data_IF_265367316851
#
_entry.id   IF_265367316851
#
_cell.length_a   1.000
_cell.length_b   1.000
_cell.length_c   1.000
_cell.angle_alpha   90.00
_cell.angle_beta   90.00
_cell.angle_gamma   90.00
#
_symmetry.space_group_name_H-M   'P 1'
#
loop_
_entity.id
_entity.type
_entity.pdbx_description
1 polymer ?
#
# COMPACT_ATOMS: atom_id res chain seq x y z
N UNK A 1 16.10 7.33 -17.17
CA UNK A 1 16.53 7.05 -15.84
C UNK A 1 15.94 6.22 -14.83
N UNK A 2 16.20 5.17 -13.96
CA UNK A 2 15.68 4.36 -13.31
C UNK A 2 15.50 5.42 -11.75
N UNK A 3 14.16 5.65 -11.23
CA UNK A 3 13.87 6.09 -10.21
C UNK A 3 14.26 5.13 -9.13
N UNK A 4 15.09 5.37 -8.64
CA UNK A 4 15.55 4.78 -7.41
C UNK A 4 14.31 4.53 -6.95
N UNK A 5 14.06 3.34 -5.99
CA UNK A 5 12.44 2.53 -5.30
C UNK A 5 12.14 3.85 -3.94
N UNK A 6 12.99 4.20 -3.53
CA UNK A 6 12.85 5.19 -2.55
C UNK A 6 12.86 6.26 -2.76
N UNK A 7 12.77 7.12 -4.20
CA UNK A 7 12.53 8.35 -4.83
C UNK A 7 11.05 8.07 -5.14
N UNK A 8 10.41 6.78 -5.30
CA UNK A 8 9.09 7.22 -5.10
C UNK A 8 7.89 7.15 -3.71
N UNK A 9 8.75 8.12 -2.76
CA UNK A 9 8.22 8.13 -1.47
C UNK A 9 8.52 9.79 -0.92
N UNK A 10 7.62 10.57 -1.12
CA UNK A 10 8.18 11.89 -1.17
C UNK A 10 7.97 12.80 0.17
N UNK A 11 6.87 12.38 1.16
CA UNK A 11 6.39 13.20 2.10
C UNK A 11 6.74 12.86 3.53
N UNK A 12 6.45 11.39 4.15
CA UNK A 12 6.28 11.01 5.07
C UNK A 12 7.85 10.12 5.33
N UNK A 13 7.88 10.40 7.03
CA UNK A 13 9.44 9.88 7.45
C UNK A 13 8.91 7.86 6.86
N UNK A 14 9.60 7.54 5.96
CA UNK A 14 9.62 6.14 5.60
C UNK A 14 11.06 5.24 6.04
N UNK A 15 10.71 4.13 6.78
CA UNK A 15 11.58 2.95 7.04
C UNK A 15 12.16 2.16 6.24
N UNK A 16 12.50 2.01 5.03
CA UNK A 16 13.27 0.59 4.31
C UNK A 16 13.57 -0.14 4.73
N UNK A 17 13.03 -1.74 4.65
CA UNK A 17 13.78 -3.05 5.21
C UNK A 17 14.01 -3.56 4.13
N UNK A 18 15.03 -4.68 4.05
CA UNK A 18 15.01 -5.45 3.11
C UNK A 18 14.34 -7.03 3.47
N UNK A 19 12.89 -7.14 3.12
CA UNK A 19 12.31 -8.45 3.88
C UNK A 19 10.71 -7.82 4.76
N UNK A 20 10.39 -8.41 5.44
CA UNK A 20 9.42 -8.05 5.67
C UNK A 20 9.38 -6.78 7.05
N UNK A 21 8.31 -5.70 7.07
CA UNK A 21 8.72 -4.58 8.04
C UNK A 21 8.94 -4.91 8.91
N UNK A 22 9.64 -4.56 10.45
CA UNK A 22 9.14 -4.89 11.45
C UNK A 22 8.59 -3.99 12.38
N UNK A 23 7.21 -3.94 12.84
CA UNK A 23 6.55 -2.84 13.49
C UNK A 23 7.66 -2.52 15.03
N UNK A 24 8.52 -3.01 15.42
CA UNK A 24 9.32 -2.52 16.58
C UNK A 24 10.13 -2.46 16.37
N UNK A 25 10.63 -1.70 15.03
CA UNK A 25 11.76 -0.82 14.51
C UNK A 25 11.39 0.57 14.37
N UNK A 26 9.83 0.73 14.37
CA UNK A 26 9.35 2.10 13.37
C UNK A 26 9.07 2.40 14.94
N UNK A 27 9.28 4.12 14.47
CA UNK A 27 8.82 4.90 15.51
C UNK A 27 7.17 4.72 15.32
N UNK A 28 5.95 5.73 16.48
CA UNK A 28 4.89 6.86 16.08
C UNK A 28 5.29 7.39 14.79
N UNK A 29 4.15 7.10 13.95
CA UNK A 29 3.93 7.56 12.68
C UNK A 29 4.60 7.44 11.42
N UNK A 30 5.16 6.45 11.58
CA UNK A 30 6.82 6.11 10.63
C UNK A 30 5.58 5.27 9.75
N UNK A 31 6.54 4.71 8.42
CA UNK A 31 5.92 3.78 7.36
C UNK A 31 7.03 2.96 7.05
N UNK A 32 6.89 2.06 7.79
CA UNK A 32 7.89 0.55 7.27
C UNK A 32 6.98 -0.01 6.13
N UNK A 33 8.35 0.10 5.22
CA UNK A 33 8.30 -0.56 3.84
C UNK A 33 9.27 -1.51 3.42
N UNK A 34 8.97 -2.99 3.04
CA UNK A 34 9.43 -3.82 2.27
C UNK A 34 10.11 -3.56 1.12
N UNK A 35 11.12 -3.28 0.34
CA UNK A 35 11.53 -2.65 -0.41
C UNK A 35 12.04 -3.43 -1.76
N UNK A 36 12.11 -4.88 -1.28
CA UNK A 36 12.44 -5.59 -2.06
C UNK A 36 11.38 -6.31 -3.21
N UNK A 37 10.19 -6.28 -2.45
CA UNK A 37 8.71 -6.07 -3.35
C UNK A 37 8.99 -5.32 -4.61
N UNK A 38 9.39 -3.73 -4.24
CA UNK A 38 9.73 -3.22 -5.31
C UNK A 38 10.77 -3.74 -6.53
N UNK A 39 11.82 -4.03 -6.08
CA UNK A 39 12.92 -4.93 -7.06
C UNK A 39 11.82 -6.29 -7.39
N UNK A 40 10.87 -7.04 -7.38
CA UNK A 40 10.36 -8.25 -7.24
C UNK A 40 9.53 -8.03 -8.65
N UNK A 41 8.59 -6.68 -8.39
CA UNK A 41 7.70 -5.74 -9.38
C UNK A 41 8.40 -5.41 -10.53
N UNK A 42 9.79 -4.57 -10.35
CA UNK A 42 10.79 -4.45 -11.82
C UNK A 42 11.41 -5.65 -12.54
N UNK A 43 11.88 -6.80 -11.83
CA UNK A 43 12.02 -7.89 -12.70
C UNK A 43 10.83 -8.79 -13.15
N UNK A 44 9.78 -8.83 -12.63
CA UNK A 44 8.52 -9.03 -12.90
C UNK A 44 7.67 -8.20 -14.30
N UNK A 45 7.64 -7.45 -14.12
CA UNK A 45 6.90 -6.39 -15.63
C UNK A 45 8.15 -6.08 -16.40
N UNK A 46 7.57 -5.69 -17.89
CA UNK A 46 8.24 -4.87 -18.67
C UNK A 46 8.46 -3.51 -18.21
N UNK A 47 9.47 -2.74 -18.96
CA UNK A 47 9.80 -1.45 -18.32
C UNK A 47 8.67 -0.50 -18.03
N UNK A 48 7.16 -0.60 -19.27
CA UNK A 48 6.44 0.53 -19.05
C UNK A 48 5.46 0.01 -18.20
N UNK A 49 5.11 -1.64 -17.97
CA UNK A 49 4.33 -1.59 -16.72
C UNK A 49 4.90 -1.86 -15.55
N UNK A 50 6.28 -2.02 -15.25
CA UNK A 50 7.08 -1.82 -14.14
C UNK A 50 6.77 -0.22 -13.92
N UNK A 51 7.17 0.52 -14.18
CA UNK A 51 6.63 2.15 -13.73
C UNK A 51 6.14 2.42 -13.14
N UNK A 52 4.46 2.02 -13.87
CA UNK A 52 3.48 2.44 -13.21
C UNK A 52 3.27 1.45 -11.96
N UNK A 53 3.43 0.09 -12.08
CA UNK A 53 3.06 -0.84 -10.65
C UNK A 53 3.79 0.23 -9.75
N UNK A 54 5.21 0.18 -9.58
CA UNK A 54 6.04 0.52 -8.62
C UNK A 54 5.69 2.01 -8.15
N UNK A 55 4.63 2.86 -9.02
CA UNK A 55 4.67 3.94 -8.32
C UNK A 55 3.13 3.57 -7.89
N UNK A 56 2.12 2.48 -8.15
CA UNK A 56 1.08 2.36 -7.61
C UNK A 56 1.56 1.84 -6.35
N UNK A 57 2.23 1.17 -6.04
CA UNK A 57 2.76 0.12 -4.95
C UNK A 57 3.50 1.06 -4.13
N UNK A 58 4.10 1.98 -4.33
CA UNK A 58 4.31 3.63 -3.32
C UNK A 58 3.20 4.09 -2.87
N UNK A 59 2.32 4.30 -3.66
CA UNK A 59 1.17 5.22 -3.17
C UNK A 59 0.26 4.75 -2.02
N UNK A 60 -0.16 3.16 -2.34
CA UNK A 60 -1.00 2.38 -1.49
C UNK A 60 -0.29 2.33 -0.16
N UNK A 61 1.17 2.10 -0.35
CA UNK A 61 1.76 2.10 1.37
C UNK A 61 1.77 3.65 1.70
N UNK A 62 1.75 4.56 1.01
CA UNK A 62 1.44 6.09 2.08
C UNK A 62 0.42 6.25 2.04
N UNK A 63 -1.10 5.68 1.45
CA UNK A 63 -2.16 6.20 1.83
C UNK A 63 -3.05 4.76 2.62
N UNK A 64 -2.31 4.19 3.39
CA UNK A 64 -2.65 3.24 4.29
C UNK A 64 -3.57 4.56 5.46
N UNK A 65 -4.87 4.77 5.33
CA UNK A 65 -5.68 5.48 6.35
C UNK A 65 -5.45 5.25 7.92
N UNK A 66 -6.13 6.04 8.87
CA UNK A 66 -5.83 5.47 10.30
C UNK A 66 -6.75 4.12 10.07
N UNK A 67 -7.69 4.52 9.43
CA UNK A 67 -8.68 2.85 9.53
C UNK A 67 -8.14 1.81 9.30
N UNK A 68 -7.08 1.93 8.72
CA UNK A 68 -6.33 0.42 8.01
C UNK A 68 -6.93 0.01 6.75
N UNK A 69 -7.45 1.03 5.89
CA UNK A 69 -7.71 0.85 4.79
C UNK A 69 -7.70 1.90 3.73
N UNK A 70 -6.89 1.44 2.60
CA UNK A 70 -6.82 2.53 1.55
C UNK A 70 -7.67 3.18 1.03
N UNK A 71 -7.05 4.56 0.75
CA UNK A 71 -7.75 5.52 0.07
C UNK A 71 -8.88 5.46 -0.96
N UNK A 72 -9.34 6.50 -1.48
CA UNK A 72 -10.21 5.96 -2.57
C UNK A 72 -9.33 5.92 -3.83
N UNK A 73 -9.68 4.88 -5.04
CA UNK A 73 -9.23 5.34 -6.16
C UNK A 73 -9.16 6.41 -7.01
N UNK A 74 -10.12 7.17 -7.16
CA UNK A 74 -10.39 8.54 -7.87
C UNK A 74 -8.77 9.54 -7.14
N UNK A 75 -8.58 9.50 -5.65
CA UNK A 75 -7.24 10.30 -5.18
C UNK A 75 -6.23 9.30 -5.47
N UNK A 76 -6.25 7.87 -5.54
CA UNK A 76 -4.93 7.69 -5.89
C UNK A 76 -4.40 7.75 -7.61
N UNK A 77 -5.77 7.93 -8.25
CA UNK A 77 -5.24 8.14 -9.86
C UNK A 77 -4.92 9.84 -10.03
N UNK A 78 -5.79 10.69 -9.42
CA UNK A 78 -5.13 12.09 -9.29
C UNK A 78 -3.59 12.14 -9.09
N UNK A 79 -2.83 11.66 -7.77
CA UNK A 79 -1.77 11.67 -6.84
C UNK A 79 -0.80 10.96 -8.17
N UNK A 80 -1.28 10.35 -8.73
CA UNK A 80 -0.16 9.49 -9.83
C UNK A 80 -0.42 10.20 -11.13
N UNK A 81 -1.02 10.95 -11.29
CA UNK A 81 -1.44 11.49 -13.21
C UNK A 81 -1.95 10.10 -14.00
N UNK A 82 -2.62 9.23 -13.25
CA UNK A 82 -2.90 8.04 -14.53
C UNK A 82 -4.76 8.25 -14.10
N UNK A 83 -5.17 6.99 -14.96
CA UNK A 83 -6.96 6.85 -14.50
C UNK A 83 -7.30 5.82 -13.57
N UNK A 84 -8.13 6.05 -12.94
CA UNK A 84 -9.21 5.07 -11.97
C UNK A 84 -8.63 3.61 -12.57
N UNK A 85 -8.91 3.44 -13.67
CA UNK A 85 -8.97 1.89 -14.20
C UNK A 85 -7.82 1.42 -14.07
N UNK A 86 -6.28 2.44 -14.34
CA UNK A 86 -5.12 1.96 -14.12
C UNK A 86 -4.68 1.54 -12.56
N UNK A 87 -5.62 2.52 -11.64
CA UNK A 87 -5.23 2.21 -10.32
C UNK A 87 -6.00 0.67 -9.84
N UNK A 88 -7.33 0.56 -10.55
CA UNK A 88 -8.18 -0.59 -9.98
C UNK A 88 -7.53 -1.55 -10.81
N UNK A 89 -6.64 -1.92 -11.48
CA UNK A 89 -6.41 -3.16 -12.33
C UNK A 89 -4.90 -3.45 -11.34
N UNK A 90 -4.54 -2.22 -11.21
CA UNK A 90 -3.02 -2.82 -10.61
C UNK A 90 -3.25 -3.36 -8.61
N UNK A 91 -4.65 -2.71 -8.02
CA UNK A 91 -5.08 -3.13 -6.63
C UNK A 91 -5.56 -4.13 -6.85
N UNK A 92 -6.46 -4.59 -8.17
CA UNK A 92 -6.50 -5.66 -8.37
C UNK A 92 -5.31 -6.98 -8.30
N UNK A 93 -4.67 -6.81 -9.30
CA UNK A 93 -3.48 -7.32 -9.69
C UNK A 93 -2.52 -7.94 -8.33
N UNK A 94 -2.55 -6.95 -7.62
CA UNK A 94 -1.94 -6.80 -6.02
C UNK A 94 -2.72 -7.07 -4.88
N UNK A 95 -4.05 -7.37 -4.98
CA UNK A 95 -4.47 -8.66 -4.23
C UNK A 95 -4.52 -10.27 -4.62
N UNK A 96 -4.34 -10.16 -5.76
CA UNK A 96 -4.04 -11.59 -6.64
C UNK A 96 -2.51 -11.77 -6.30
N UNK A 97 -1.90 -11.16 -5.93
CA UNK A 97 -0.79 -11.65 -6.03
C UNK A 97 -0.10 -11.70 -4.55
N UNK A 98 -1.16 -11.24 -3.50
CA UNK A 98 -1.31 -11.45 -2.16
C UNK A 98 -0.23 -10.14 -1.38
N UNK A 99 0.04 -8.64 -1.79
CA UNK A 99 0.26 -7.73 -1.73
C UNK A 99 0.02 -6.75 -0.70
N UNK A 100 -1.60 -7.06 -1.37
CA UNK A 100 -2.88 -6.52 -0.96
C UNK A 100 -3.63 -7.18 -0.57
N UNK A 101 -4.85 -7.25 0.90
CA UNK A 101 -5.84 -8.32 1.29
C UNK A 101 -7.19 -7.17 0.64
N UNK A 102 -8.17 -7.86 -0.47
CA UNK A 102 -9.46 -7.75 -0.71
C UNK A 102 -10.57 -7.50 0.24
N UNK A 103 -11.25 -6.41 0.63
CA UNK A 103 -11.75 -6.35 2.01
C UNK A 103 -13.32 -6.64 1.50
N UNK A 104 -13.94 -6.50 0.57
CA UNK A 104 -14.57 -6.13 -0.18
C UNK A 104 -15.01 -6.53 -1.35
N UNK A 105 -16.50 -6.57 -2.46
CA UNK A 105 -16.55 -7.11 -3.38
C UNK A 105 -16.44 -5.54 -4.67
N UNK A 106 -16.76 -4.33 -3.62
CA UNK A 106 -16.25 -2.90 -3.86
C UNK A 106 -15.18 -2.18 -4.05
N UNK A 107 -14.25 -2.95 -3.98
CA UNK A 107 -12.73 -2.43 -4.11
C UNK A 107 -12.02 -1.92 -2.80
N UNK A 108 -12.98 -2.24 -1.85
CA UNK A 108 -11.61 -1.65 -0.47
C UNK A 108 -11.24 -2.60 0.05
N UNK A 109 -9.71 -2.27 -0.24
CA UNK A 109 -7.96 -2.80 0.25
C UNK A 109 -7.63 -2.21 1.53
N UNK A 110 -6.75 -3.18 2.06
CA UNK A 110 -6.30 -3.13 3.04
C UNK A 110 -4.47 -3.85 2.51
N UNK A 111 -3.13 -3.22 2.95
CA UNK A 111 -2.31 -3.73 2.79
C UNK A 111 -1.97 -4.58 3.51
N UNK A 112 -1.05 -5.85 3.15
CA UNK A 112 -0.05 -6.77 3.51
C UNK A 112 0.68 -6.53 4.39
N UNK A 113 0.76 -6.80 6.00
CA UNK A 113 1.48 -6.13 6.71
C UNK A 113 3.11 -6.28 6.08
N UNK A 114 3.45 -7.51 5.46
CA UNK A 114 4.57 -8.08 4.59
C UNK A 114 4.75 -6.90 3.93
N UNK A 115 4.35 -5.76 3.61
CA UNK A 115 4.39 -4.98 2.22
C UNK A 115 4.96 -4.11 3.13
N UNK A 116 4.11 -3.64 4.29
CA UNK A 116 3.98 -2.31 4.70
C UNK A 116 2.78 -2.20 5.61
N UNK A 117 3.87 -1.29 6.80
CA UNK A 117 3.20 -1.46 8.24
C UNK A 117 3.38 0.38 8.47
N UNK A 118 2.06 0.90 8.77
CA UNK A 118 1.66 2.30 9.30
C UNK A 118 1.65 2.16 11.02
N UNK A 119 2.89 3.01 11.53
CA UNK A 119 2.38 3.28 13.08
C UNK A 119 1.66 4.32 12.94
N UNK A 120 0.49 4.18 14.24
CA UNK A 120 -0.17 5.95 14.61
C UNK A 120 0.53 6.62 15.49
N UNK A 121 0.01 7.30 16.17
CA UNK A 121 0.70 8.65 16.71
C UNK A 121 0.99 8.31 18.16
N UNK A 122 0.26 6.84 18.22
CA UNK A 122 0.38 6.24 19.98
C UNK A 122 1.84 5.05 19.58
N UNK A 123 1.69 5.46 18.52
CA UNK A 123 3.04 3.95 17.94
C UNK A 123 2.63 2.57 18.24
N UNK A 124 1.34 2.61 17.98
CA UNK A 124 0.49 1.25 17.27
C UNK A 124 0.52 0.95 16.23
N UNK A 125 0.70 -0.51 15.83
CA UNK A 125 0.75 -0.80 14.25
C UNK A 125 -0.99 -0.54 13.63
N UNK A 126 -1.16 0.49 12.56
CA UNK A 126 -2.50 0.94 12.39
C UNK A 126 -2.67 -0.75 11.47
N UNK A 127 -4.10 -1.15 11.79
CA UNK A 127 -4.81 -2.34 11.46
C UNK A 127 -6.05 -2.13 10.73
N UNK A 128 -6.33 -2.81 9.71
CA UNK A 128 -8.07 -2.06 9.12
C UNK A 128 -9.09 -3.01 10.38
N UNK A 129 -9.79 -2.08 11.02
CA UNK A 129 -10.81 -2.37 11.98
C UNK A 129 -11.48 -3.84 11.36
N UNK A 130 -11.58 -4.73 11.98
CA UNK A 130 -12.82 -5.97 11.89
C UNK A 130 -13.90 -5.34 11.52
N UNK A 131 -14.06 -5.25 10.63
CA UNK A 131 -15.87 -4.86 10.73
C UNK A 131 -16.95 -5.08 12.07
N UNK A 132 -17.24 -4.38 12.60
CA UNK A 132 -18.31 -4.49 13.48
C UNK A 132 -19.44 -5.57 12.69
N UNK A 133 -19.65 -5.98 12.32
CA UNK A 133 -20.57 -6.56 11.61
C UNK A 133 -22.15 -6.59 12.09
N UNK A 134 -22.40 -5.29 11.40
CA UNK A 134 -23.96 -5.15 12.03
C UNK A 134 -24.72 -5.81 12.32
N UNK A 135 -25.36 -6.35 13.47
CA UNK A 135 -26.50 -6.88 13.41
C UNK A 135 -27.60 -6.19 13.10
N UNK A 136 -28.10 -6.44 11.95
CA UNK A 136 -29.17 -5.97 12.01
C UNK A 136 -30.37 -6.97 12.15
N UNK A 137 -30.88 -6.58 13.64
CA UNK A 137 -32.39 -7.40 13.80
C UNK A 137 -33.32 -7.13 13.14
N UNK A 138 -33.77 -7.86 12.33
CA UNK A 138 -35.27 -7.67 11.59
C UNK A 138 -36.32 -8.70 12.86
#
# INVERSE_FOLDING_TARGET
>A
MLTEEKALFGATPVTFFEGPPDATALKPGDLGVNIDLFRQVKNHYNKAKENIACRVLADICQDIRDSGYLGRMDDSAARLSTTVVTVQRWRSRFADTGLLKRQNRNGLYSVDPKVAIRMDADGAAIKPTSDKKAIFKF
#
